data_IF_933007777095
#
_entry.id   IF_933007777095
#
_cell.length_a   1.000
_cell.length_b   1.000
_cell.length_c   1.000
_cell.angle_alpha   90.00
_cell.angle_beta   90.00
_cell.angle_gamma   90.00
#
_symmetry.space_group_name_H-M   'P 1'
#
loop_
_entity.id
_entity.type
_entity.pdbx_description
1 polymer ?
#
# COMPACT_ATOMS: atom_id res chain seq x y z
N UNK A 1 -3.70 6.11 -0.17
CA UNK A 1 -4.85 6.41 0.10
C UNK A 1 -5.46 7.10 -0.96
N UNK A 2 -4.99 8.42 -0.83
CA UNK A 2 -5.85 9.51 -2.18
C UNK A 2 -5.74 8.53 -3.49
N UNK A 3 -4.78 8.29 -3.87
CA UNK A 3 -5.03 7.34 -4.94
C UNK A 3 -5.82 6.77 -5.75
N UNK A 4 -6.60 5.71 -4.57
CA UNK A 4 -7.18 4.80 -4.60
C UNK A 4 -8.75 5.48 -4.09
N UNK A 5 -9.08 6.26 -3.29
CA UNK A 5 -10.20 7.18 -3.33
C UNK A 5 -10.25 7.85 -4.55
N UNK A 6 -9.66 8.38 -5.37
CA UNK A 6 -9.94 8.89 -6.27
C UNK A 6 -10.22 7.79 -7.60
N UNK A 7 -9.94 7.01 -7.40
CA UNK A 7 -9.93 5.70 -8.72
C UNK A 7 -11.62 5.41 -7.72
N UNK A 8 -11.51 5.60 -6.77
CA UNK A 8 -13.44 5.07 -6.41
C UNK A 8 -14.19 5.74 -6.81
N UNK A 9 -13.92 7.04 -6.50
CA UNK A 9 -14.63 8.30 -6.99
C UNK A 9 -15.32 8.55 -8.53
N UNK A 10 -14.29 8.08 -9.32
CA UNK A 10 -14.34 8.26 -10.38
C UNK A 10 -15.18 7.09 -11.47
N UNK A 11 -14.47 5.58 -10.85
CA UNK A 11 -14.95 4.50 -11.69
C UNK A 11 -15.63 3.35 -10.59
N UNK A 12 -15.82 3.72 -9.00
CA UNK A 12 -16.17 2.62 -8.36
C UNK A 12 -17.61 2.62 -8.66
N UNK A 13 -17.90 1.08 -8.29
CA UNK A 13 -19.32 0.24 -8.47
C UNK A 13 -19.64 -0.53 -7.79
N UNK A 14 -18.92 -1.05 -6.62
CA UNK A 14 -18.90 -1.66 -5.50
C UNK A 14 -19.36 -1.26 -4.47
N UNK A 15 -19.57 -1.53 -3.48
CA UNK A 15 -20.16 -0.31 -2.34
C UNK A 15 -18.51 -0.33 -1.34
N UNK A 16 -17.91 1.42 -1.04
CA UNK A 16 -16.79 1.20 -0.26
C UNK A 16 -16.29 0.28 0.47
N UNK A 17 -16.84 -0.45 1.60
CA UNK A 17 -17.04 -1.44 2.15
C UNK A 17 -16.05 -2.59 1.99
N UNK A 18 -17.10 -3.33 0.99
CA UNK A 18 -16.85 -4.44 0.25
C UNK A 18 -15.75 -4.48 -0.23
N UNK A 19 -14.57 -3.22 -0.50
CA UNK A 19 -13.53 -3.57 -1.63
C UNK A 19 -12.74 -3.43 -0.04
N UNK A 20 -12.71 -3.31 0.63
CA UNK A 20 -11.97 -2.60 2.22
C UNK A 20 -11.98 -4.04 3.29
N UNK A 21 -13.24 -5.06 3.11
CA UNK A 21 -13.15 -5.64 3.86
C UNK A 21 -12.07 -6.83 3.64
N UNK A 22 -11.83 -7.59 2.71
CA UNK A 22 -11.15 -8.79 2.04
C UNK A 22 -9.59 -8.16 2.92
N UNK A 23 -9.54 -6.56 3.02
CA UNK A 23 -7.84 -6.36 3.45
C UNK A 23 -8.39 -6.50 5.41
N UNK A 24 -9.03 -6.32 5.46
CA UNK A 24 -8.99 -6.84 7.30
C UNK A 24 -9.17 -7.70 7.38
N UNK A 25 -10.21 -8.94 6.77
CA UNK A 25 -9.79 -9.73 7.21
C UNK A 25 -8.23 -10.84 7.02
N UNK A 26 -7.78 -10.15 5.89
CA UNK A 26 -6.07 -11.03 5.78
C UNK A 26 -5.17 -10.44 6.63
N UNK A 27 -5.49 -9.13 7.22
CA UNK A 27 -5.12 -8.34 8.35
C UNK A 27 -5.13 -9.21 10.10
N UNK A 28 -6.13 -9.64 9.66
CA UNK A 28 -6.71 -10.51 10.95
C UNK A 28 -6.03 -11.26 10.77
N UNK A 29 -6.16 -12.24 9.97
CA UNK A 29 -5.34 -13.38 9.81
C UNK A 29 -5.06 -14.02 8.26
N UNK A 30 -3.85 -14.17 8.26
CA UNK A 30 -3.12 -15.16 6.73
C UNK A 30 -2.15 -15.99 7.05
N UNK A 31 -2.05 -16.61 5.98
CA UNK A 31 -1.01 -17.85 5.90
C UNK A 31 0.21 -17.12 5.27
N UNK A 32 1.12 -17.24 5.97
CA UNK A 32 2.67 -16.81 5.44
C UNK A 32 2.75 -17.54 4.29
N UNK A 33 3.23 -16.74 3.08
CA UNK A 33 3.94 -17.39 1.66
C UNK A 33 5.23 -17.79 1.68
N UNK A 34 6.03 -18.51 0.75
CA UNK A 34 7.19 -18.35 1.29
C UNK A 34 7.69 -17.64 0.36
N UNK A 35 7.62 -16.75 -0.30
CA UNK A 35 7.94 -15.46 -0.64
C UNK A 35 8.00 -14.37 0.60
N UNK A 36 6.84 -14.45 1.03
CA UNK A 36 6.89 -13.49 2.34
C UNK A 36 8.03 -13.68 3.52
N UNK A 37 8.24 -15.12 3.98
CA UNK A 37 9.39 -15.55 4.69
C UNK A 37 10.32 -15.82 4.51
N UNK A 38 10.81 -15.67 2.76
CA UNK A 38 12.28 -15.59 2.41
C UNK A 38 12.55 -14.01 2.25
N UNK A 39 11.12 -13.29 2.64
CA UNK A 39 12.10 -11.56 2.64
C UNK A 39 12.30 -11.28 3.65
N UNK A 40 11.33 -11.47 4.60
CA UNK A 40 12.04 -11.25 6.01
C UNK A 40 13.06 -11.97 6.50
N UNK A 41 13.62 -13.20 6.05
CA UNK A 41 14.72 -13.55 6.72
C UNK A 41 15.60 -12.51 5.41
N UNK A 42 15.49 -12.33 4.38
CA UNK A 42 16.48 -11.74 3.81
C UNK A 42 16.52 -9.85 4.45
N UNK A 43 15.81 -9.44 4.80
CA UNK A 43 15.74 -8.29 4.96
C UNK A 43 16.13 -8.10 6.63
N UNK A 44 16.32 -9.31 6.98
CA UNK A 44 16.00 -9.22 8.77
C UNK A 44 17.07 -7.85 9.38
N UNK A 45 18.65 -7.87 8.88
CA UNK A 45 19.40 -7.34 9.35
C UNK A 45 19.34 -5.65 9.20
N UNK A 46 18.65 -5.64 7.84
CA UNK A 46 18.16 -3.69 7.67
C UNK A 46 16.69 -3.55 8.54
N UNK A 47 16.14 -3.86 9.08
CA UNK A 47 14.89 -3.92 9.57
C UNK A 47 14.61 -3.87 11.28
N UNK A 48 13.88 -2.67 12.00
CA UNK A 48 13.69 -2.51 13.29
C UNK A 48 13.34 -4.17 13.97
N UNK A 49 14.05 -5.09 13.60
CA UNK A 49 13.28 -6.23 14.36
C UNK A 49 12.36 -6.73 15.56
N UNK A 50 13.28 -5.97 16.84
CA UNK A 50 12.64 -5.77 17.83
C UNK A 50 11.33 -5.22 18.04
N UNK A 51 10.37 -3.97 17.07
CA UNK A 51 9.33 -3.68 16.78
C UNK A 51 8.53 -3.83 16.21
N UNK A 52 9.30 -5.40 15.72
CA UNK A 52 7.98 -6.38 14.76
C UNK A 52 7.66 -7.60 14.77
N UNK A 53 7.14 -7.65 16.23
CA UNK A 53 7.32 -8.70 17.02
C UNK A 53 6.33 -9.75 16.06
N UNK A 54 5.08 -9.49 15.47
CA UNK A 54 4.11 -10.06 14.87
C UNK A 54 4.81 -10.69 13.56
N UNK A 55 6.34 -10.04 12.82
CA UNK A 55 6.47 -10.39 11.72
C UNK A 55 8.00 -11.54 12.16
N UNK A 56 8.20 -11.07 13.50
CA UNK A 56 9.80 -11.80 13.91
C UNK A 56 9.64 -12.16 15.28
N UNK A 57 8.52 -13.20 15.83
CA UNK A 57 8.47 -13.95 17.18
C UNK A 57 10.11 -14.48 17.72
N UNK A 58 9.81 -13.73 19.11
CA UNK A 58 11.48 -13.95 19.61
C UNK A 58 12.42 -13.83 18.92
N UNK A 59 12.26 -12.74 18.08
CA UNK A 59 13.43 -12.28 17.27
C UNK A 59 14.32 -12.95 15.72
N UNK A 60 12.87 -14.35 15.51
CA UNK A 60 13.10 -14.64 14.40
C UNK A 60 12.46 -14.54 13.43
N UNK A 61 12.02 -14.65 11.92
CA UNK A 61 11.03 -14.78 10.92
C UNK A 61 10.06 -15.65 10.92
N UNK A 62 9.21 -15.25 10.87
CA UNK A 62 7.66 -16.34 10.71
C UNK A 62 7.91 -16.99 9.52
N UNK A 63 7.74 -18.43 9.87
CA UNK A 63 7.57 -19.80 8.93
C UNK A 63 6.64 -19.35 7.93
N UNK A 64 6.84 -19.50 6.98
CA UNK A 64 6.05 -20.18 5.77
C UNK A 64 5.05 -21.31 5.95
N UNK A 65 3.33 -20.79 6.09
CA UNK A 65 2.50 -22.15 6.58
C UNK A 65 2.33 -21.62 7.75
N UNK A 66 2.66 -20.75 8.39
CA UNK A 66 2.01 -19.98 9.97
C UNK A 66 1.07 -19.17 9.36
N UNK A 67 0.34 -18.73 10.87
CA UNK A 67 -0.75 -17.68 10.93
C UNK A 67 -0.17 -16.43 11.02
N UNK A 68 -0.07 -15.77 10.03
CA UNK A 68 0.60 -13.65 11.16
C UNK A 68 -0.55 -12.86 11.18
N UNK A 69 -1.01 -12.29 12.33
CA UNK A 69 -1.77 -11.66 12.59
C UNK A 69 -1.40 -10.11 12.52
N UNK A 70 -2.19 -9.03 11.76
CA UNK A 70 -1.45 -7.97 12.12
C UNK A 70 -2.82 -7.16 12.22
N UNK A 71 -3.11 -7.14 14.02
CA UNK A 71 -3.91 -6.29 14.70
C UNK A 71 -4.18 -5.09 14.47
N UNK A 72 -2.92 -4.28 14.35
CA UNK A 72 -2.89 -2.65 13.91
C UNK A 72 -3.34 -2.44 12.74
N UNK A 73 -2.63 -2.97 12.07
CA UNK A 73 -2.98 -2.79 10.06
C UNK A 73 -4.55 -3.35 10.33
N UNK A 74 -5.27 -4.51 10.43
CA UNK A 74 -6.65 -4.38 10.96
C UNK A 74 -7.57 -3.58 11.18
N UNK A 75 -6.99 -2.49 12.53
CA UNK A 75 -7.61 -1.47 13.17
C UNK A 75 -7.44 -0.29 12.43
N UNK A 76 -6.07 -0.11 11.78
CA UNK A 76 -6.03 0.95 10.61
C UNK A 76 -6.89 0.69 9.55
N UNK A 77 -6.86 -0.19 9.03
CA UNK A 77 -7.77 -0.22 7.60
C UNK A 77 -9.04 -0.47 8.35
N UNK A 78 -9.63 -0.83 9.38
CA UNK A 78 -11.11 -0.50 9.80
C UNK A 78 -11.69 0.82 9.72
N UNK A 79 -10.49 1.57 10.63
CA UNK A 79 -10.77 3.16 10.57
C UNK A 79 -10.78 3.63 9.32
N UNK A 80 -9.86 3.17 8.36
CA UNK A 80 -10.25 3.67 7.03
C UNK A 80 -11.45 3.43 6.07
N UNK A 81 -11.73 2.53 6.67
CA UNK A 81 -12.98 1.48 5.66
C UNK A 81 -14.47 2.63 6.71
N UNK A 82 -14.37 3.13 7.87
CA UNK A 82 -15.45 3.40 8.89
C UNK A 82 -15.34 5.20 8.16
N UNK A 83 -14.21 5.82 7.94
CA UNK A 83 -13.86 7.21 7.19
C UNK A 83 -13.98 7.10 5.98
N UNK A 84 -14.24 6.34 5.29
CA UNK A 84 -14.12 6.54 3.57
C UNK A 84 -12.87 7.10 3.34
N UNK A 85 -11.36 6.68 3.75
CA UNK A 85 -10.12 7.13 3.88
C UNK A 85 -9.71 8.25 4.30
N UNK A 86 -10.93 9.53 4.58
CA UNK A 86 -10.52 10.53 5.33
C UNK A 86 -9.52 10.98 6.27
N UNK A 87 -9.44 9.65 6.95
CA UNK A 87 -8.83 9.39 8.70
C UNK A 87 -7.11 9.63 8.13
N UNK A 88 -7.17 8.54 6.99
CA UNK A 88 -5.43 8.75 7.23
C UNK A 88 -4.57 10.33 6.13
N UNK A 89 -5.96 11.22 5.57
CA UNK A 89 -5.38 12.52 5.73
C UNK A 89 -5.24 13.67 6.48
N UNK A 90 -6.91 13.06 7.61
CA UNK A 90 -7.31 14.51 8.12
C UNK A 90 -8.21 13.39 9.26
N UNK A 91 -7.44 12.87 10.36
CA UNK A 91 -7.57 12.15 11.31
C UNK A 91 -6.79 11.49 12.62
N UNK A 92 -6.70 10.56 13.12
CA UNK A 92 -6.52 9.90 14.28
C UNK A 92 -4.90 9.33 13.51
N UNK A 93 -5.25 8.45 12.25
CA UNK A 93 -3.75 8.32 11.56
C UNK A 93 -3.37 9.32 11.12
N UNK A 94 -4.02 9.94 10.59
CA UNK A 94 -2.62 11.46 10.32
C UNK A 94 -2.23 11.74 11.17
N UNK A 95 -2.75 12.23 12.28
CA UNK A 95 -2.02 12.79 13.56
C UNK A 95 -1.09 11.42 14.21
N UNK A 96 -1.06 10.36 14.07
CA UNK A 96 -0.33 8.99 14.48
C UNK A 96 1.09 9.33 13.62
N UNK A 97 0.72 9.44 12.08
CA UNK A 97 1.89 9.28 10.72
C UNK A 97 2.46 11.07 11.19
N UNK A 98 2.19 12.14 11.66
CA UNK A 98 2.95 12.95 11.75
C UNK A 98 3.91 13.40 13.12
N UNK A 99 3.99 12.29 14.21
CA UNK A 99 4.70 11.75 15.14
C UNK A 99 6.40 11.22 14.28
N UNK A 100 6.19 10.68 12.52
CA UNK A 100 7.47 10.65 12.13
C UNK A 100 7.97 11.62 11.49
N UNK A 101 9.37 11.29 12.16
CA UNK A 101 10.43 12.63 12.04
C UNK A 101 10.26 13.03 10.38
N UNK A 102 10.13 14.09 10.02
CA UNK A 102 10.04 14.64 8.28
C UNK A 102 9.34 14.23 7.41
N UNK A 103 7.85 13.74 8.08
CA UNK A 103 6.49 13.97 8.23
C UNK A 103 5.77 14.64 8.67
N UNK A 104 5.43 15.76 8.46
CA UNK A 104 5.12 16.74 8.98
C UNK A 104 3.48 16.77 8.43
N UNK A 105 2.72 16.75 9.54
CA UNK A 105 0.99 16.75 9.52
C UNK A 105 0.77 17.71 8.07
N UNK A 106 0.84 19.11 7.91
CA UNK A 106 0.70 19.64 6.69
C UNK A 106 0.83 18.67 5.71
N UNK A 107 1.89 18.05 5.57
CA UNK A 107 2.63 17.38 4.08
C UNK A 107 1.29 16.27 3.45
N UNK A 108 0.72 16.03 4.65
CA UNK A 108 -0.42 14.66 4.37
C UNK A 108 -1.48 15.47 4.13
N UNK A 109 -1.93 16.69 5.05
CA UNK A 109 -3.43 17.20 4.26
C UNK A 109 -3.70 18.11 3.00
N UNK A 110 -2.32 18.41 2.85
CA UNK A 110 -1.92 18.64 1.33
C UNK A 110 -1.65 17.93 0.02
N UNK A 111 -1.43 16.68 0.27
CA UNK A 111 -1.31 15.81 -0.19
C UNK A 111 -2.51 15.84 -1.95
N UNK A 112 -2.36 15.31 -2.79
CA UNK A 112 -2.56 15.48 -3.91
C UNK A 112 -2.49 14.42 -4.73
N UNK A 113 -3.39 14.06 -5.94
CA UNK A 113 -3.28 12.89 -7.05
C UNK A 113 -3.10 13.53 -7.95
N UNK A 114 -1.99 13.16 -8.49
CA UNK A 114 -1.00 13.20 -9.56
C UNK A 114 -2.39 13.16 -10.85
N UNK A 115 -2.57 13.65 -11.94
CA UNK A 115 -3.19 12.99 -12.95
C UNK A 115 -2.43 13.36 -14.28
N UNK A 116 -1.78 12.51 -14.96
CA UNK A 116 -1.46 12.64 -16.68
C UNK A 116 -1.72 11.25 -17.33
N UNK A 117 -1.63 12.02 -18.71
CA UNK A 117 -1.79 11.62 -19.71
C UNK A 117 -0.47 10.19 -19.95
N UNK A 118 -1.07 9.32 -20.40
CA UNK A 118 -0.44 8.19 -20.29
C UNK A 118 0.73 8.34 -21.59
N UNK A 119 2.02 7.61 -21.51
CA UNK A 119 2.65 7.90 -22.96
C UNK A 119 1.95 6.76 -24.24
N UNK A 120 2.08 7.17 -25.33
CA UNK A 120 1.91 6.20 -26.44
C UNK A 120 3.35 6.30 -27.47
N UNK A 121 3.31 4.65 -27.97
CA UNK A 121 4.00 4.51 -29.05
C UNK A 121 3.78 3.21 -30.07
N UNK A 122 4.14 3.35 -31.05
CA UNK A 122 3.68 2.24 -31.91
C UNK A 122 5.14 1.12 -32.14
N UNK A 123 4.62 0.07 -31.78
CA UNK A 123 6.00 -1.11 -31.61
C UNK A 123 5.22 -2.59 -32.64
N UNK A 124 5.42 -3.09 -33.29
CA UNK A 124 5.28 -4.13 -34.27
C UNK A 124 4.08 -4.16 -34.86
N UNK A 125 3.68 -3.57 -35.07
CA UNK A 125 1.91 -2.97 -35.32
C UNK A 125 0.80 -2.60 -34.28
N UNK A 126 1.37 -2.32 -33.52
CA UNK A 126 0.45 -2.82 -32.13
C UNK A 126 0.43 -1.20 -31.28
N UNK A 127 -0.36 -0.13 -31.02
CA UNK A 127 -0.02 0.81 -30.10
C UNK A 127 0.17 0.42 -28.86
N UNK A 128 1.56 0.70 -28.27
CA UNK A 128 1.97 0.62 -27.11
C UNK A 128 1.58 1.94 -26.04
N UNK A 129 1.07 1.48 -24.89
CA UNK A 129 0.28 2.19 -23.54
C UNK A 129 0.91 1.99 -22.50
N UNK A 130 2.27 3.32 -22.22
CA UNK A 130 3.11 3.31 -20.77
C UNK A 130 2.37 4.04 -20.05
N UNK A 131 3.49 4.32 -18.71
CA UNK A 131 2.82 5.27 -17.89
C UNK A 131 3.71 6.58 -18.08
N UNK A 132 2.90 7.42 -17.44
CA UNK A 132 3.23 8.90 -17.88
C UNK A 132 4.35 9.08 -16.98
N UNK A 133 5.49 10.31 -17.08
CA UNK A 133 6.53 10.87 -16.41
C UNK A 133 6.25 11.02 -15.23
N UNK A 134 7.03 10.57 -14.04
CA UNK A 134 8.58 10.20 -14.07
C UNK A 134 8.65 8.58 -14.16
N UNK A 135 7.26 7.91 -14.24
CA UNK A 135 7.46 6.28 -14.94
C UNK A 135 8.66 6.27 -15.74
N UNK A 136 9.36 4.96 -15.96
CA UNK A 136 9.84 4.63 -17.24
C UNK A 136 8.59 3.97 -18.59
N UNK A 137 7.54 4.32 -18.98
CA UNK A 137 6.49 3.90 -19.80
C UNK A 137 7.19 4.40 -21.11
N UNK A 138 8.31 5.89 -21.03
CA UNK A 138 8.81 6.25 -22.26
C UNK A 138 10.06 5.51 -23.17
N UNK A 139 10.61 4.86 -22.00
CA UNK A 139 12.16 4.29 -21.93
C UNK A 139 12.02 2.84 -22.03
N UNK A 140 10.62 2.48 -21.46
CA UNK A 140 10.26 0.77 -22.24
C UNK A 140 9.68 1.07 -23.85
N UNK A 141 9.38 1.96 -24.05
CA UNK A 141 8.43 2.25 -25.20
C UNK A 141 9.32 1.99 -26.93
N UNK A 142 10.66 3.14 -26.16
CA UNK A 142 12.07 3.46 -26.92
C UNK A 142 12.98 2.06 -27.02
N UNK A 143 12.45 1.30 -26.15
CA UNK A 143 13.32 -0.25 -26.35
C UNK A 143 12.40 -1.20 -27.13
N UNK A 144 11.37 -1.26 -27.38
CA UNK A 144 10.90 -1.69 -28.40
C UNK A 144 11.17 -2.33 -29.62
#
# INVERSE_FOLDING_TARGET
MAGMMALYADYGTAEWEDLIDPAIDLADGSIVSDILAEQLQSFQDNLPVEQLEHFYPVGAPIEAGTNLEQLELAETLWEIRESEGTSFYNGSISESLADIEGLPLESLLNFTVGRHEPVTGEFAGYEVIGASLPLPGVSVIQLL
#
